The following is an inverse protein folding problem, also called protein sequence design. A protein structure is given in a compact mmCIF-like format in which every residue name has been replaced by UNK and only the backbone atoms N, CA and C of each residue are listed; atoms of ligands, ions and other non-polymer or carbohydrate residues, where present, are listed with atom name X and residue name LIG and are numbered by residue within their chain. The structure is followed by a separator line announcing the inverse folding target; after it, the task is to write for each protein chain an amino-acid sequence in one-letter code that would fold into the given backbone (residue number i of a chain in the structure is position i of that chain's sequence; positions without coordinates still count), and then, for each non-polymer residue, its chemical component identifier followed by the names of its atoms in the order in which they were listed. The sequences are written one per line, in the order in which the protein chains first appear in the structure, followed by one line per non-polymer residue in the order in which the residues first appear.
data_IF_516866771217
#
_entry.id   IF_516866771217
#
_cell.length_a   1.000
_cell.length_b   1.000
_cell.length_c   1.000
_cell.angle_alpha   90.00
_cell.angle_beta   90.00
_cell.angle_gamma   90.00
#
_symmetry.space_group_name_H-M   'P 1'
#
loop_
_entity.id
_entity.type
_entity.pdbx_description
1 polymer ?
#
# COMPACT_ATOMS: atom_id res chain seq x y z
N UNK A 1 -14.91 10.66 14.72
CA UNK A 1 -13.32 11.47 15.03
C UNK A 1 -12.96 11.11 13.41
N UNK A 2 -12.10 12.55 12.75
CA UNK A 2 -11.70 12.10 11.59
C UNK A 2 -10.13 11.35 11.67
N UNK A 3 -10.17 10.62 11.12
CA UNK A 3 -8.78 9.60 12.08
C UNK A 3 -7.61 10.33 11.13
N UNK A 4 -6.83 10.42 11.71
CA UNK A 4 -5.39 10.98 11.50
C UNK A 4 -4.71 10.43 10.80
N UNK A 5 -3.72 10.81 9.29
CA UNK A 5 -2.94 10.58 8.37
C UNK A 5 -1.85 9.55 9.00
N UNK A 6 -1.69 8.98 8.48
CA UNK A 6 -0.55 7.98 8.99
C UNK A 6 1.02 7.37 7.51
N UNK A 7 1.44 7.74 8.41
CA UNK A 7 3.06 6.68 7.12
C UNK A 7 3.55 5.08 7.80
N UNK A 8 3.11 3.90 6.71
CA UNK A 8 2.86 2.93 6.79
C UNK A 8 4.33 2.65 6.39
N UNK A 9 5.38 2.23 7.24
CA UNK A 9 7.06 2.34 7.28
C UNK A 9 7.48 0.65 7.03
N UNK A 10 7.35 0.14 5.24
CA UNK A 10 7.86 -0.81 4.80
C UNK A 10 9.19 -1.44 4.75
N UNK A 11 10.00 -0.12 4.26
CA UNK A 11 11.27 -0.20 4.05
C UNK A 11 12.36 1.06 4.74
N UNK A 12 11.91 1.80 5.39
CA UNK A 12 12.55 3.39 5.99
C UNK A 12 13.19 4.49 4.30
N UNK A 13 11.80 4.02 3.59
CA UNK A 13 12.47 5.42 2.17
C UNK A 13 12.79 6.55 2.68
N UNK A 14 11.76 7.09 4.05
CA UNK A 14 11.87 8.39 4.42
C UNK A 14 12.42 8.68 5.93
N UNK A 15 13.40 8.20 6.35
CA UNK A 15 13.88 8.38 7.38
C UNK A 15 13.93 10.17 7.91
N UNK A 16 14.50 11.04 6.84
CA UNK A 16 14.91 12.29 7.56
C UNK A 16 13.45 12.90 6.82
N UNK A 17 12.30 12.49 6.90
CA UNK A 17 11.55 13.35 5.88
C UNK A 17 10.40 13.92 6.85
N UNK A 18 9.71 15.73 7.03
CA UNK A 18 9.52 15.92 7.74
C UNK A 18 7.55 15.95 7.46
N UNK A 19 7.16 14.61 7.64
CA UNK A 19 6.08 14.89 7.58
C UNK A 19 4.84 14.36 8.71
N UNK A 20 5.58 15.01 9.68
CA UNK A 20 5.10 14.73 11.09
C UNK A 20 3.63 13.55 11.22
N UNK A 21 4.10 12.70 11.02
CA UNK A 21 3.34 11.52 10.57
C UNK A 21 2.70 10.53 11.89
N UNK A 22 2.15 9.80 12.60
CA UNK A 22 2.17 8.77 13.30
C UNK A 22 3.02 7.47 12.29
N UNK A 23 3.96 6.55 12.47
CA UNK A 23 4.35 5.71 12.18
C UNK A 23 3.86 4.96 12.70
N UNK A 24 3.16 3.56 11.47
CA UNK A 24 3.27 2.04 11.79
C UNK A 24 4.51 1.72 10.96
N UNK A 25 4.83 0.85 12.13
CA UNK A 25 6.80 0.03 11.68
C UNK A 25 5.81 -1.09 10.84
N UNK A 26 5.75 -1.52 9.79
CA UNK A 26 5.78 -2.54 9.06
C UNK A 26 6.80 -3.33 8.00
N UNK A 27 8.47 -3.05 8.56
CA UNK A 27 9.54 -3.07 8.16
C UNK A 27 9.75 -4.60 7.70
N UNK A 28 9.22 -5.41 8.90
CA UNK A 28 9.12 -7.05 8.82
C UNK A 28 8.72 -7.61 7.30
N UNK A 29 7.70 -6.62 7.02
CA UNK A 29 6.78 -7.21 5.82
C UNK A 29 7.78 -6.40 4.47
N UNK A 30 8.60 -5.92 4.79
CA UNK A 30 8.72 -5.14 3.58
C UNK A 30 9.48 -6.01 2.67
N UNK A 31 10.83 -6.60 2.96
CA UNK A 31 11.25 -7.61 2.10
C UNK A 31 10.32 -8.15 1.05
N UNK A 32 9.51 -9.05 1.60
CA UNK A 32 8.61 -10.23 1.08
C UNK A 32 7.23 -9.98 0.10
N UNK A 33 7.07 -8.23 0.38
CA UNK A 33 6.00 -7.53 0.05
C UNK A 33 6.48 -6.52 -1.06
N UNK A 34 7.79 -6.78 -1.31
CA UNK A 34 8.66 -5.55 -2.45
C UNK A 34 8.56 -6.29 -4.09
N UNK A 35 8.11 -5.14 -4.88
CA UNK A 35 7.16 -5.39 -6.20
C UNK A 35 6.65 -6.72 -6.44
N UNK A 36 6.60 -7.65 -6.03
CA UNK A 36 5.71 -8.66 -6.16
C UNK A 36 4.99 -9.73 -4.98
N UNK A 37 3.97 -10.50 -4.21
CA UNK A 37 3.84 -11.30 -3.80
C UNK A 37 3.08 -11.93 -3.95
N UNK A 38 2.73 -13.18 -3.10
CA UNK A 38 1.55 -14.40 -3.15
C UNK A 38 0.41 -13.79 -3.00
N UNK A 39 -0.56 -14.42 -3.04
CA UNK A 39 -1.49 -13.67 -2.42
C UNK A 39 -1.86 -14.01 -0.91
N UNK A 40 -1.29 -15.17 -0.43
CA UNK A 40 -1.15 -15.40 0.55
C UNK A 40 -1.06 -14.52 1.89
N UNK A 41 0.78 -14.16 1.37
CA UNK A 41 1.13 -13.03 2.13
C UNK A 41 0.29 -11.66 1.83
N UNK A 42 -0.08 -11.43 0.64
CA UNK A 42 -0.93 -10.01 0.54
C UNK A 42 -1.97 -10.36 1.98
N UNK A 43 -2.86 -11.50 1.85
CA UNK A 43 -3.92 -11.44 2.65
C UNK A 43 -3.28 -11.47 4.09
N UNK A 44 -2.57 -11.80 4.81
CA UNK A 44 -1.57 -12.06 6.13
C UNK A 44 -1.15 -10.41 6.49
N UNK A 45 -1.00 -10.09 5.61
CA UNK A 45 -0.35 -8.49 6.08
C UNK A 45 -1.46 -7.58 5.75
N UNK A 46 -2.34 -8.00 4.84
CA UNK A 46 -3.96 -6.99 4.96
C UNK A 46 -4.86 -7.63 6.57
N UNK A 47 -4.81 -8.63 7.04
CA UNK A 47 -5.26 -8.78 8.17
C UNK A 47 -4.47 -8.17 9.41
N UNK A 48 -3.85 -8.45 8.73
CA UNK A 48 -2.60 -7.44 10.19
C UNK A 48 -2.74 -6.04 10.48
N UNK A 49 -2.71 -5.27 9.05
CA UNK A 49 -3.22 -3.99 8.91
C UNK A 49 -4.26 -2.74 8.93
N UNK A 50 -5.33 -4.01 8.65
CA UNK A 50 -6.89 -3.93 8.22
C UNK A 50 -7.42 -2.37 9.09
N UNK A 51 -6.86 -2.26 9.86
CA UNK A 51 -7.42 -1.06 10.95
C UNK A 51 -6.60 -0.21 11.07
N UNK A 52 -5.71 -0.17 10.65
CA UNK A 52 -4.38 1.07 9.78
C UNK A 52 -4.92 1.35 8.85
N UNK A 53 -4.75 0.71 7.77
CA UNK A 53 -5.60 1.00 6.40
C UNK A 53 -6.87 1.32 6.50
N UNK A 54 -7.48 1.49 7.73
CA UNK A 54 -9.02 2.15 7.82
C UNK A 54 -8.65 3.93 7.53
N UNK A 55 -7.38 4.78 7.54
CA UNK A 55 -6.81 6.13 7.78
C UNK A 55 -7.62 6.78 6.39
N UNK A 56 -8.00 7.83 6.58
CA UNK A 56 -8.11 8.76 5.55
C UNK A 56 -7.06 9.30 4.51
N UNK A 57 -5.60 8.97 5.15
CA UNK A 57 -4.28 9.31 4.51
C UNK A 57 -3.38 8.38 4.93
N UNK A 58 -2.91 7.14 3.84
CA UNK A 58 -1.69 7.00 4.45
C UNK A 58 -0.57 7.04 3.09
N UNK A 59 0.58 7.37 3.95
CA UNK A 59 1.99 7.56 3.35
C UNK A 59 2.55 6.03 3.61
N UNK A 60 3.42 5.58 2.52
CA UNK A 60 3.82 4.18 2.39
C UNK A 60 4.71 3.82 1.17
N UNK A 61 5.99 3.16 1.78
CA UNK A 61 7.04 2.16 0.72
C UNK A 61 8.00 3.31 0.12
N UNK A 62 8.72 2.99 -0.79
CA UNK A 62 9.86 3.63 -1.53
C UNK A 62 9.06 3.75 -3.41
N UNK A 63 7.82 3.24 -3.38
CA UNK A 63 7.03 3.46 -4.55
C UNK A 63 7.73 1.96 -5.40
N UNK A 64 8.05 0.73 -4.55
CA UNK A 64 7.69 -0.88 -5.37
C UNK A 64 6.94 -0.86 -4.42
N UNK A 65 6.17 -0.94 -4.13
CA UNK A 65 5.05 -1.31 -2.69
C UNK A 65 3.62 -0.93 -3.24
N UNK A 66 3.36 0.11 -4.69
CA UNK A 66 2.38 0.76 -4.74
C UNK A 66 1.23 -0.54 -5.05
N UNK A 67 1.20 -1.58 -5.47
CA UNK A 67 0.42 -2.44 -5.66
C UNK A 67 -0.27 -2.91 -4.48
N UNK A 68 0.35 -2.37 -3.27
CA UNK A 68 -0.87 -2.60 -2.29
C UNK A 68 -1.62 -1.67 -2.23
N UNK A 69 -1.90 -0.43 -2.55
CA UNK A 69 -2.64 0.40 -2.80
C UNK A 69 -4.63 0.13 -3.40
N UNK A 70 -4.44 -1.26 -3.62
CA UNK A 70 -5.22 -1.66 -4.25
C UNK A 70 -5.93 -2.73 -2.94
N UNK A 71 -5.49 -2.56 -1.87
CA UNK A 71 -6.24 -3.50 -0.68
C UNK A 71 -6.90 -2.52 -0.05
N UNK A 72 -6.68 -0.89 -0.38
CA UNK A 72 -7.15 -0.17 0.35
C UNK A 72 -8.57 0.64 -0.52
N UNK A 73 -8.06 0.47 -1.99
CA UNK A 73 -9.69 0.71 -3.01
C UNK A 73 -10.52 -0.23 -2.62
N UNK A 74 -10.24 -1.47 -2.79
CA UNK A 74 -10.77 -2.44 -2.54
C UNK A 74 -12.19 -2.65 -1.35
N UNK A 75 -11.74 -1.26 -0.05
CA UNK A 75 -12.39 -1.11 1.13
C UNK A 75 -13.80 -0.14 0.41
N UNK A 76 -13.51 0.22 -0.63
CA UNK A 76 -14.63 1.54 -0.83
C UNK A 76 -15.55 0.83 -1.77
N UNK A 77 -16.49 0.87 -1.35
CA UNK A 77 -17.93 -0.18 -1.75
C UNK A 77 -18.78 0.87 -2.69
N UNK A 78 -18.78 2.05 -2.68
CA UNK A 78 -19.05 3.26 -3.76
C UNK A 78 -18.38 3.07 -4.64
N UNK A 79 -18.42 3.85 -6.03
CA UNK A 79 -17.85 4.21 -6.92
C UNK A 79 -16.86 5.58 -6.89
N UNK A 80 -15.92 4.98 -7.95
CA UNK A 80 -14.65 5.89 -6.97
C UNK A 80 -13.82 6.65 -7.95
N UNK A 81 -13.61 7.74 -8.35
CA UNK A 81 -12.11 7.60 -9.43
C UNK A 81 -11.42 8.12 -9.21
N UNK A 82 -10.28 7.00 -9.29
CA UNK A 82 -9.01 6.88 -9.03
C UNK A 82 -8.21 7.92 -9.93
N UNK A 83 -7.27 8.76 -9.70
CA UNK A 83 -6.40 9.61 -10.39
C UNK A 83 -4.92 8.86 -9.64
N UNK A 84 -4.35 8.18 -11.10
CA UNK A 84 -3.06 7.87 -10.50
C UNK A 84 -1.43 8.64 -11.29
N UNK A 85 -1.00 8.94 -10.75
CA UNK A 85 0.34 9.86 -11.14
C UNK A 85 1.53 8.63 -11.18
N UNK A 86 1.45 8.26 -12.44
CA UNK A 86 2.88 7.32 -12.35
C UNK A 86 2.92 7.03 -14.09
N UNK A 87 4.40 6.60 -14.24
CA UNK A 87 5.15 6.93 -15.58
C UNK A 87 4.00 5.39 -16.33
N UNK A 88 3.86 4.14 -15.63
CA UNK A 88 3.14 3.30 -15.65
C UNK A 88 1.47 3.04 -15.58
N UNK A 89 1.40 1.82 -16.83
CA UNK A 89 -0.79 1.75 -16.81
C UNK A 89 -0.85 1.46 -15.95
N UNK A 90 -0.02 0.29 -15.34
CA UNK A 90 -0.38 -0.71 -14.16
C UNK A 90 -1.09 -1.80 -14.08
N UNK A 91 -1.83 -1.98 -15.53
CA UNK A 91 -2.82 -2.87 -15.49
C UNK A 91 -2.54 -4.12 -16.62
N UNK A 92 -1.13 -4.95 -15.95
CA UNK A 92 -0.91 -5.85 -15.92
C UNK A 92 -1.83 -6.74 -15.44
N UNK A 93 -2.18 -7.95 -16.26
CA UNK A 93 -3.30 -8.64 -15.87
C UNK A 93 -2.40 -10.49 -16.01
N UNK A 94 -0.76 -10.28 -16.00
CA UNK A 94 0.14 -11.80 -15.65
C UNK A 94 1.02 -11.60 -15.10
N UNK A 95 2.04 -12.23 -14.02
CA UNK A 95 1.26 -13.75 -14.04
C UNK A 95 0.30 -13.68 -12.64
N UNK A 96 0.09 -14.71 -11.98
CA UNK A 96 -0.80 -14.63 -10.72
C UNK A 96 -0.26 -14.73 -9.69
N UNK A 97 0.04 -13.50 -9.48
CA UNK A 97 0.87 -12.99 -8.27
C UNK A 97 0.20 -11.20 -8.41
N UNK A 98 -0.23 -10.79 -7.17
CA UNK A 98 0.01 -9.71 -6.95
C UNK A 98 1.34 -8.55 -6.91
N UNK A 99 1.69 -7.34 -7.80
CA UNK A 99 3.01 -6.92 -7.93
C UNK A 99 2.34 -5.31 -8.47
N UNK A 100 3.89 -4.95 -8.95
CA UNK A 100 3.93 -3.30 -9.19
C UNK A 100 3.01 -3.28 -10.71
N UNK A 101 3.34 -4.05 -11.14
CA UNK A 101 2.84 -3.68 -12.84
C UNK A 101 1.22 -4.40 -12.82
N UNK A 102 0.81 -4.64 -12.00
CA UNK A 102 -1.12 -5.25 -12.29
C UNK A 102 -1.94 -5.09 -10.92
N UNK A 103 -2.23 -4.02 -10.48
CA UNK A 103 -3.02 -3.47 -9.40
C UNK A 103 -3.80 -2.55 -9.53
N UNK A 104 -4.39 -1.77 -10.85
CA UNK A 104 -5.43 -1.23 -11.25
C UNK A 104 -6.18 -2.36 -12.31
#
# INVERSE_FOLDING_TARGET
MIGRALHLNLDDAWRDQPFDLPVVDARSWGPELRFSAPPRLVAEFYREYEIQLASPFLLYGSGDFHYLTALWIQRVAQPITLVSFDNHPDWDVRPPKWGCGGWV
#
